data_IF_505099541122
#
_entry.id   IF_505099541122
#
_cell.length_a   1.000
_cell.length_b   1.000
_cell.length_c   1.000
_cell.angle_alpha   90.00
_cell.angle_beta   90.00
_cell.angle_gamma   90.00
#
_symmetry.space_group_name_H-M   'P 1'
#
loop_
_entity.id
_entity.type
_entity.pdbx_description
1 polymer ?
#
# COMPACT_ATOMS: atom_id res chain seq x y z
N UNK A 1 -30.22 -23.76 18.74
CA UNK A 1 -28.71 -24.50 18.82
C UNK A 1 -27.70 -23.64 18.59
N UNK A 2 -27.36 -22.65 19.13
CA UNK A 2 -26.51 -21.90 18.72
C UNK A 2 -25.02 -22.45 19.63
N UNK A 3 -24.94 -23.29 20.01
CA UNK A 3 -23.77 -24.38 20.60
C UNK A 3 -23.82 -25.58 19.26
N UNK A 4 -24.26 -25.52 17.93
CA UNK A 4 -24.02 -26.29 16.83
C UNK A 4 -23.44 -25.83 15.86
N UNK A 5 -23.19 -24.47 15.98
CA UNK A 5 -22.68 -23.25 15.11
C UNK A 5 -21.25 -22.57 15.46
N UNK A 6 -20.35 -22.86 14.72
CA UNK A 6 -18.93 -21.31 14.62
C UNK A 6 -19.85 -20.22 14.16
N UNK A 7 -19.48 -19.29 15.26
CA UNK A 7 -19.96 -17.60 14.98
C UNK A 7 -18.56 -17.35 14.15
N UNK A 8 -18.86 -16.74 13.20
CA UNK A 8 -17.88 -16.47 12.15
C UNK A 8 -17.37 -14.93 12.34
N UNK A 9 -17.87 -13.94 13.57
CA UNK A 9 -17.84 -13.03 14.11
C UNK A 9 -16.58 -13.12 14.56
N UNK A 10 -17.38 -13.95 15.78
CA UNK A 10 -15.40 -14.36 17.11
C UNK A 10 -14.42 -14.87 16.70
N UNK A 11 -14.65 -15.62 15.12
CA UNK A 11 -13.51 -16.05 14.37
C UNK A 11 -12.73 -14.50 13.86
N UNK A 12 -13.82 -13.72 13.29
CA UNK A 12 -12.67 -12.84 12.48
C UNK A 12 -12.49 -11.69 13.55
N UNK A 13 -13.11 -11.60 14.76
CA UNK A 13 -12.40 -10.96 16.16
C UNK A 13 -10.80 -11.65 16.91
N UNK A 14 -10.72 -12.37 16.28
CA UNK A 14 -9.52 -13.25 16.83
C UNK A 14 -8.40 -13.01 15.33
N UNK A 15 -8.70 -13.21 14.52
CA UNK A 15 -7.83 -12.85 12.97
C UNK A 15 -7.72 -11.31 13.48
N UNK A 16 -8.75 -10.59 13.32
CA UNK A 16 -8.24 -9.00 13.71
C UNK A 16 -7.41 -8.70 14.67
N UNK A 17 -7.52 -9.02 15.72
CA UNK A 17 -6.40 -9.03 16.76
C UNK A 17 -5.25 -9.62 16.74
N UNK A 18 -5.08 -10.79 15.75
CA UNK A 18 -3.52 -11.19 15.58
C UNK A 18 -3.02 -10.40 14.12
N UNK A 19 -4.03 -9.62 13.23
CA UNK A 19 -3.60 -8.80 12.29
C UNK A 19 -2.84 -7.97 13.14
N UNK A 20 -3.38 -7.17 13.75
CA UNK A 20 -2.88 -6.08 15.01
C UNK A 20 -1.70 -6.67 15.36
N UNK A 21 -1.47 -7.04 16.16
CA UNK A 21 -0.36 -8.16 16.88
C UNK A 21 1.20 -8.23 15.48
N UNK A 22 0.59 -8.84 13.97
CA UNK A 22 1.41 -8.65 13.29
C UNK A 22 1.80 -7.00 12.92
N UNK A 23 1.20 -6.02 12.74
CA UNK A 23 1.37 -5.18 12.69
C UNK A 23 2.13 -4.32 13.43
N UNK A 24 2.19 -4.16 14.73
CA UNK A 24 2.96 -4.23 15.42
C UNK A 24 4.55 -4.66 15.54
N UNK A 25 4.62 -5.89 15.73
CA UNK A 25 5.63 -6.97 15.01
C UNK A 25 6.24 -5.75 13.24
N UNK A 26 5.48 -5.54 12.68
CA UNK A 26 5.86 -5.25 11.74
C UNK A 26 6.69 -3.85 11.94
N UNK A 27 6.04 -2.89 12.50
CA UNK A 27 6.57 -1.47 13.36
C UNK A 27 7.56 -1.36 13.54
N UNK A 28 8.50 -2.17 14.77
CA UNK A 28 9.56 -2.99 14.63
C UNK A 28 10.45 -2.98 14.37
N UNK A 29 10.33 -3.41 12.85
CA UNK A 29 11.30 -4.09 12.27
C UNK A 29 12.32 -2.97 11.55
N UNK A 30 13.46 -2.80 11.86
CA UNK A 30 14.29 -2.39 11.44
C UNK A 30 14.64 -1.80 10.06
N UNK A 31 14.46 -0.83 9.25
CA UNK A 31 14.85 -0.35 7.59
C UNK A 31 15.22 0.67 7.52
N UNK A 32 16.66 0.60 7.09
CA UNK A 32 17.42 0.92 6.81
C UNK A 32 16.86 2.22 5.36
N UNK A 33 15.90 1.62 5.03
CA UNK A 33 15.41 2.11 3.76
C UNK A 33 14.21 4.01 4.38
N UNK A 34 14.49 4.97 3.69
CA UNK A 34 13.52 6.07 3.79
C UNK A 34 12.05 5.58 4.08
N UNK A 35 11.57 5.09 3.79
CA UNK A 35 10.18 4.90 3.51
C UNK A 35 9.43 4.11 4.77
N UNK A 36 10.10 3.78 5.87
CA UNK A 36 10.36 3.11 7.57
C UNK A 36 9.79 2.11 7.22
N UNK A 37 9.80 1.63 8.27
CA UNK A 37 9.04 -0.20 8.30
C UNK A 37 7.56 -0.58 7.47
N UNK A 38 7.57 -1.56 7.29
CA UNK A 38 6.30 -2.09 7.05
C UNK A 38 5.19 -1.86 7.83
N UNK A 39 3.82 -1.85 6.99
CA UNK A 39 2.61 -1.41 7.53
C UNK A 39 1.99 -2.38 6.80
N UNK A 40 0.98 -2.93 8.51
CA UNK A 40 -0.24 -3.64 8.25
C UNK A 40 -1.61 -2.90 8.81
N UNK A 41 -2.95 -2.75 7.99
CA UNK A 41 -3.84 -2.66 8.93
C UNK A 41 -4.76 -3.19 8.16
N UNK A 42 -6.31 -3.60 8.90
CA UNK A 42 -7.42 -3.95 8.38
C UNK A 42 -8.28 -2.87 8.27
N UNK A 43 -8.51 -2.95 6.80
CA UNK A 43 -9.34 -1.81 6.97
C UNK A 43 -10.74 -1.69 6.71
N UNK A 44 -11.58 -2.72 6.41
CA UNK A 44 -12.85 -3.21 6.45
C UNK A 44 -12.93 -4.84 7.53
N UNK A 45 -14.20 -4.76 8.17
CA UNK A 45 -15.17 -5.74 8.76
C UNK A 45 -16.58 -6.06 8.18
N UNK A 46 -16.92 -6.67 7.50
CA UNK A 46 -18.12 -6.79 6.96
C UNK A 46 -18.59 -8.57 7.58
N UNK A 47 -19.54 -8.68 7.88
CA UNK A 47 -20.71 -9.68 8.45
C UNK A 47 -21.58 -9.49 9.68
N UNK A 48 -22.75 -10.61 9.64
CA UNK A 48 -23.80 -10.44 10.38
C UNK A 48 -25.15 -10.34 9.45
N UNK A 49 -26.19 -10.60 9.16
CA UNK A 49 -27.16 -10.46 8.75
C UNK A 49 -28.33 -10.05 10.01
N UNK A 50 -28.47 -10.49 11.01
CA UNK A 50 -29.41 -9.96 12.31
C UNK A 50 -28.60 -10.69 13.63
N UNK A 51 -29.42 -9.74 14.98
CA UNK A 51 -28.66 -10.01 16.13
C UNK A 51 -28.95 -11.20 16.73
N UNK A 52 -30.13 -11.71 16.20
CA UNK A 52 -30.84 -13.29 16.14
C UNK A 52 -30.41 -14.41 14.64
N UNK A 53 -29.52 -13.64 14.45
CA UNK A 53 -28.85 -15.26 13.58
C UNK A 53 -27.39 -15.41 13.80
N UNK A 54 -27.43 -16.47 13.69
CA UNK A 54 -25.94 -17.33 13.59
C UNK A 54 -25.14 -16.17 12.76
N UNK A 55 -24.03 -15.62 12.59
CA UNK A 55 -23.32 -14.97 11.56
C UNK A 55 -22.43 -16.33 11.30
N UNK A 56 -22.70 -16.74 9.44
CA UNK A 56 -22.12 -18.00 8.58
C UNK A 56 -20.97 -17.44 8.37
N UNK A 57 -20.40 -15.73 7.94
CA UNK A 57 -19.10 -15.66 7.23
C UNK A 57 -19.21 -14.22 7.78
N UNK A 58 -17.62 -13.85 8.01
CA UNK A 58 -17.54 -12.30 8.02
C UNK A 58 -16.03 -12.32 7.33
N UNK A 59 -16.17 -10.61 6.09
CA UNK A 59 -15.30 -10.76 5.44
C UNK A 59 -14.61 -9.97 5.95
N UNK A 60 -13.10 -9.74 6.12
CA UNK A 60 -12.20 -9.16 6.55
C UNK A 60 -10.70 -8.52 5.50
N UNK A 61 -10.75 -6.67 5.38
CA UNK A 61 -9.71 -6.85 4.18
C UNK A 61 -8.70 -5.87 4.86
N UNK A 62 -7.56 -6.11 4.49
CA UNK A 62 -6.46 -5.87 4.78
C UNK A 62 -5.36 -5.23 3.63
N UNK A 63 -4.96 -3.82 4.16
CA UNK A 63 -3.77 -3.57 3.67
C UNK A 63 -1.81 -3.90 4.21
N UNK A 64 -1.54 -4.38 3.22
CA UNK A 64 -0.45 -4.78 3.73
C UNK A 64 0.73 -3.75 2.52
N UNK A 65 1.27 -2.56 3.55
CA UNK A 65 2.26 -1.86 2.28
C UNK A 65 4.28 -2.75 2.80
N UNK A 66 4.60 -3.04 1.46
CA UNK A 66 5.88 -3.09 1.59
C UNK A 66 6.76 -2.08 1.58
N UNK A 67 7.89 -1.86 1.88
CA UNK A 67 8.98 -1.52 1.54
C UNK A 67 10.11 -2.28 0.60
N UNK A 68 10.63 -1.02 -0.27
CA UNK A 68 11.63 -1.74 -1.63
C UNK A 68 12.58 -2.37 -1.02
N UNK A 69 12.52 -3.78 -1.89
CA UNK A 69 13.20 -5.22 -1.02
C UNK A 69 12.61 -6.05 -1.01
N UNK A 70 11.01 -5.93 0.01
CA UNK A 70 10.22 -7.21 -0.05
C UNK A 70 9.60 -7.57 -1.29
N UNK A 71 9.34 -8.89 -0.77
CA UNK A 71 8.53 -9.77 -2.24
C UNK A 71 6.94 -9.77 -1.60
N UNK A 72 6.03 -9.15 -2.28
CA UNK A 72 4.69 -9.52 -2.24
C UNK A 72 3.95 -10.36 -2.28
N UNK A 73 4.84 -11.92 -2.47
CA UNK A 73 4.34 -12.95 -2.38
C UNK A 73 4.78 -13.71 -0.98
N UNK A 74 5.89 -13.36 -0.79
CA UNK A 74 6.25 -13.72 0.61
C UNK A 74 5.69 -13.03 1.85
N UNK A 75 5.59 -11.76 1.64
CA UNK A 75 4.74 -11.12 2.68
C UNK A 75 3.28 -11.19 2.84
N UNK A 76 2.56 -11.99 1.53
CA UNK A 76 1.27 -12.41 1.73
C UNK A 76 1.71 -13.44 2.45
N UNK A 77 2.44 -14.35 2.31
CA UNK A 77 2.71 -15.61 2.97
C UNK A 77 2.75 -15.62 4.48
N UNK A 78 3.43 -14.53 4.49
CA UNK A 78 3.92 -14.62 6.33
C UNK A 78 2.76 -13.84 6.72
N UNK A 79 1.58 -13.38 6.27
CA UNK A 79 0.61 -12.72 6.96
C UNK A 79 -0.63 -14.37 6.75
N UNK A 80 -0.94 -15.32 6.10
CA UNK A 80 -1.28 -16.37 6.27
C UNK A 80 -0.78 -17.25 7.29
N UNK A 81 0.48 -17.46 7.12
CA UNK A 81 0.84 -18.25 8.00
C UNK A 81 0.97 -18.17 9.68
N UNK A 82 1.01 -16.46 10.09
CA UNK A 82 1.29 -15.62 11.12
C UNK A 82 -0.93 -15.86 11.78
N UNK A 83 -1.77 -15.84 10.67
CA UNK A 83 -3.06 -16.22 10.62
C UNK A 83 -3.01 -17.53 11.36
N UNK A 84 -2.62 -18.52 11.20
CA UNK A 84 -2.92 -19.75 10.51
C UNK A 84 -2.38 -20.51 12.17
N UNK A 85 -1.20 -20.11 12.80
CA UNK A 85 -0.68 -20.25 13.91
C UNK A 85 -1.22 -19.33 15.08
N UNK A 86 -1.49 -18.48 15.01
CA UNK A 86 -2.56 -17.76 16.24
C UNK A 86 -3.75 -17.82 16.15
N UNK A 87 -4.76 -18.64 14.96
CA UNK A 87 -5.82 -18.69 15.03
C UNK A 87 -6.50 -20.43 14.50
N UNK A 88 -5.65 -21.36 15.11
CA UNK A 88 -5.45 -22.42 14.47
C UNK A 88 -7.36 -22.98 14.61
N UNK A 89 -8.36 -22.45 14.99
CA UNK A 89 -9.58 -23.12 14.51
C UNK A 89 -10.47 -22.50 13.80
N UNK A 90 -10.44 -21.61 13.05
CA UNK A 90 -11.40 -20.86 12.22
C UNK A 90 -10.78 -21.65 10.65
N UNK A 91 -12.09 -21.93 9.98
CA UNK A 91 -11.63 -22.10 8.25
C UNK A 91 -11.81 -20.49 7.76
N UNK A 92 -10.63 -20.49 7.40
CA UNK A 92 -9.77 -19.08 6.93
C UNK A 92 -10.34 -19.46 5.37
N UNK A 93 -10.60 -18.76 4.32
CA UNK A 93 -10.66 -18.44 3.09
C UNK A 93 -9.84 -17.29 3.09
N UNK A 94 -8.53 -17.26 1.68
CA UNK A 94 -7.85 -16.00 1.28
C UNK A 94 -8.32 -15.97 -0.04
N UNK A 95 -9.19 -15.74 -0.35
CA UNK A 95 -9.90 -14.97 -1.51
C UNK A 95 -9.18 -14.21 -2.01
N UNK A 96 -9.23 -14.33 -3.83
CA UNK A 96 -8.22 -14.12 -5.22
C UNK A 96 -9.82 -13.19 -5.49
N UNK A 97 -9.39 -12.18 -6.41
CA UNK A 97 -8.10 -10.99 -6.73
C UNK A 97 -7.59 -10.50 -5.54
N UNK A 98 -6.77 -10.73 -5.10
CA UNK A 98 -5.69 -10.21 -4.44
C UNK A 98 -4.45 -8.88 -5.13
N UNK A 99 -4.26 -7.55 -4.52
CA UNK A 99 -3.25 -6.77 -5.28
C UNK A 99 -2.03 -7.45 -4.65
N UNK A 100 -0.85 -7.59 -5.64
CA UNK A 100 0.53 -7.88 -4.86
C UNK A 100 1.43 -6.91 -5.77
N UNK A 101 1.88 -6.39 -5.07
CA UNK A 101 3.10 -5.01 -6.09
C UNK A 101 4.20 -5.20 -4.82
N UNK A 102 5.40 -5.13 -5.40
CA UNK A 102 6.75 -4.62 -4.81
C UNK A 102 6.85 -3.06 -4.88
N UNK A 103 7.78 -2.43 -3.80
CA UNK A 103 7.75 -0.93 -4.05
C UNK A 103 8.61 -0.55 -5.11
N UNK A 104 8.60 0.47 -5.53
CA UNK A 104 9.23 1.17 -6.45
C UNK A 104 10.32 1.55 -5.96
N UNK A 105 11.56 1.01 -6.71
CA UNK A 105 13.12 1.02 -6.29
C UNK A 105 13.87 2.34 -7.43
N UNK A 106 14.14 2.87 -6.52
CA UNK A 106 15.07 4.12 -7.17
C UNK A 106 16.43 3.49 -7.35
N UNK A 107 16.59 1.87 -7.29
CA UNK A 107 18.03 1.29 -7.82
C UNK A 107 17.90 1.36 -9.03
N UNK A 108 18.98 0.84 -9.71
CA UNK A 108 19.02 0.86 -11.71
C UNK A 108 18.82 1.41 -12.17
N UNK A 109 19.23 1.26 -13.48
CA UNK A 109 19.68 2.29 -14.51
C UNK A 109 18.31 2.87 -15.14
N UNK A 110 17.54 2.51 -15.18
CA UNK A 110 16.09 2.66 -15.71
C UNK A 110 15.58 3.88 -14.73
N UNK A 111 15.29 3.49 -13.48
CA UNK A 111 15.11 4.47 -12.51
C UNK A 111 16.17 5.94 -12.58
N UNK A 112 17.39 5.77 -12.70
CA UNK A 112 18.57 6.64 -12.35
C UNK A 112 18.67 7.90 -14.03
N UNK A 113 17.67 7.06 -14.72
CA UNK A 113 18.00 7.86 -16.69
C UNK A 113 16.11 8.54 -16.30
N UNK A 114 15.21 7.86 -15.94
CA UNK A 114 14.05 8.23 -15.70
C UNK A 114 14.00 9.83 -14.34
N UNK A 115 14.74 9.62 -13.83
CA UNK A 115 14.79 10.57 -12.76
C UNK A 115 15.91 12.19 -13.31
N UNK A 116 16.80 11.36 -14.00
CA UNK A 116 17.92 12.51 -14.83
C UNK A 116 17.05 13.28 -15.65
N UNK A 117 16.07 12.63 -16.39
CA UNK A 117 15.98 13.63 -17.62
C UNK A 117 14.34 14.09 -16.75
N UNK A 118 13.81 14.01 -15.99
CA UNK A 118 13.19 14.76 -15.45
C UNK A 118 13.53 15.94 -14.56
N UNK A 119 14.47 15.49 -13.71
CA UNK A 119 15.30 16.86 -13.50
C UNK A 119 15.59 17.88 -13.76
N UNK A 120 16.63 17.42 -15.43
CA UNK A 120 16.99 18.37 -16.57
C UNK A 120 15.49 18.90 -16.85
N UNK A 121 14.32 18.42 -17.42
CA UNK A 121 13.12 19.23 -17.53
C UNK A 121 12.63 20.44 -16.77
N UNK A 122 12.62 20.15 -15.42
CA UNK A 122 12.61 21.01 -14.36
C UNK A 122 13.69 22.27 -14.17
N UNK A 123 14.85 21.79 -14.35
CA UNK A 123 15.94 23.01 -14.30
C UNK A 123 15.65 23.99 -15.46
N UNK A 124 15.14 23.71 -16.37
CA UNK A 124 14.51 24.66 -18.09
C UNK A 124 13.67 25.39 -17.49
N UNK A 125 12.25 25.19 -16.16
CA UNK A 125 11.87 26.27 -15.74
C UNK A 125 11.86 26.80 -14.81
N UNK A 126 12.96 26.93 -13.61
CA UNK A 126 13.60 27.31 -12.98
C UNK A 126 12.42 27.18 -11.78
N UNK A 127 11.79 26.26 -11.58
CA UNK A 127 10.12 26.01 -10.77
C UNK A 127 11.21 25.08 -9.75
N UNK A 128 11.01 25.71 -8.53
CA UNK A 128 11.72 24.83 -7.34
C UNK A 128 10.48 23.83 -7.36
N UNK A 129 11.13 22.66 -6.74
CA UNK A 129 11.34 20.83 -6.48
C UNK A 129 11.46 20.51 -5.34
N UNK A 130 11.16 19.73 -5.23
CA UNK A 130 11.53 18.69 -3.90
C UNK A 130 11.38 17.28 -4.00
N UNK A 131 12.71 16.21 -3.85
CA UNK A 131 12.52 15.05 -3.95
C UNK A 131 12.40 14.23 -3.09
N UNK A 132 11.56 13.75 -3.13
CA UNK A 132 10.73 13.01 -1.36
C UNK A 132 10.49 11.62 -1.52
N UNK A 133 10.09 11.06 -0.97
CA UNK A 133 10.07 9.56 -0.79
C UNK A 133 8.37 9.04 -0.96
N UNK A 134 8.58 8.31 -2.06
CA UNK A 134 6.67 8.08 -1.84
C UNK A 134 6.25 6.63 -1.03
N UNK A 135 5.33 7.21 -0.06
CA UNK A 135 5.10 5.95 1.20
C UNK A 135 3.80 6.01 0.95
N UNK A 136 3.22 6.00 -0.13
CA UNK A 136 1.97 5.41 -1.07
C UNK A 136 2.51 4.69 -2.09
N UNK A 137 1.35 3.88 -2.49
CA UNK A 137 1.11 3.02 -3.99
C UNK A 137 0.92 3.85 -5.15
N UNK A 138 1.62 3.65 -5.47
CA UNK A 138 1.21 3.89 -7.58
C UNK A 138 1.50 2.96 -8.98
N UNK A 139 1.39 3.37 -10.05
CA UNK A 139 1.32 2.29 -10.92
C UNK A 139 2.71 1.66 -11.52
N UNK A 140 3.60 2.93 -11.08
CA UNK A 140 4.95 2.89 -11.82
C UNK A 140 6.10 1.49 -10.75
N UNK A 141 5.57 1.28 -10.03
CA UNK A 141 6.33 -0.09 -9.63
C UNK A 141 5.77 -1.64 -10.68
N UNK A 142 4.58 -0.73 -11.26
CA UNK A 142 4.40 -2.37 -11.97
C UNK A 142 5.07 -2.33 -13.90
N UNK A 143 4.79 -1.03 -13.92
CA UNK A 143 5.93 -0.71 -15.16
C UNK A 143 7.43 -1.05 -14.90
N UNK A 144 7.79 -0.57 -14.13
CA UNK A 144 9.34 -0.83 -13.51
C UNK A 144 9.85 -1.91 -13.74
N UNK A 145 8.55 -2.81 -12.82
CA UNK A 145 8.59 -4.71 -13.03
C UNK A 145 8.57 -5.01 -14.26
N UNK A 146 8.19 -4.39 -15.58
CA UNK A 146 7.98 -4.66 -16.59
C UNK A 146 9.31 -3.83 -17.86
N UNK A 147 10.03 -3.65 -16.99
CA UNK A 147 11.27 -3.17 -17.19
C UNK A 147 11.51 -1.97 -17.93
N UNK A 148 10.21 -0.77 -17.73
CA UNK A 148 10.00 0.42 -17.74
C UNK A 148 11.35 1.91 -17.08
N UNK A 149 11.75 2.60 -17.80
CA UNK A 149 12.31 3.08 -17.07
C UNK A 149 10.81 4.78 -16.37
N UNK A 150 11.26 4.33 -14.82
CA UNK A 150 10.07 5.02 -14.18
C UNK A 150 9.95 5.86 -13.34
N UNK A 151 9.81 6.93 -12.77
CA UNK A 151 9.91 8.20 -11.95
C UNK A 151 8.14 8.28 -11.55
N UNK A 152 8.23 8.60 -10.35
CA UNK A 152 6.98 9.28 -10.05
C UNK A 152 7.04 10.59 -9.86
N UNK A 153 6.13 11.72 -10.32
CA UNK A 153 6.16 13.34 -9.97
C UNK A 153 4.54 13.86 -10.46
N UNK A 154 4.26 14.69 -9.36
CA UNK A 154 3.52 15.18 -10.17
C UNK A 154 3.22 16.54 -8.66
N UNK A 155 2.14 17.35 -8.99
CA UNK A 155 1.99 18.68 -7.96
C UNK A 155 1.23 18.25 -6.90
N UNK A 156 1.22 19.06 -5.95
CA UNK A 156 0.40 18.91 -4.88
C UNK A 156 1.52 18.40 -3.40
N UNK A 157 0.46 18.20 -2.60
CA UNK A 157 1.34 17.21 -1.35
C UNK A 157 0.46 16.17 -0.53
N UNK A 158 1.47 14.54 -0.61
CA UNK A 158 0.23 13.77 -0.47
C UNK A 158 -0.27 13.89 1.19
N UNK A 159 -0.20 14.85 1.74
CA UNK A 159 -0.65 15.13 2.85
C UNK A 159 -1.92 15.50 2.86
N UNK A 160 -2.65 16.12 1.68
CA UNK A 160 -4.05 16.58 1.48
C UNK A 160 -4.92 15.13 0.87
N UNK A 161 -4.00 14.04 0.03
CA UNK A 161 -4.75 13.17 -0.67
C UNK A 161 -5.34 12.01 -0.08
N UNK A 162 -7.07 11.85 0.33
CA UNK A 162 -7.77 10.98 1.13
C UNK A 162 -8.19 11.97 2.23
N UNK A 163 -8.29 12.94 2.28
CA UNK A 163 -8.72 13.99 3.62
C UNK A 163 -10.20 14.03 2.87
N UNK A 164 -11.05 14.57 3.80
CA UNK A 164 -12.46 15.15 3.72
C UNK A 164 -12.15 16.11 2.91
N UNK A 165 -11.63 17.05 2.73
CA UNK A 165 -11.17 18.10 1.94
C UNK A 165 -10.49 18.21 0.83
N UNK A 166 -10.23 17.01 0.80
CA UNK A 166 -8.91 16.84 -0.14
C UNK A 166 -8.99 18.15 -1.78
N UNK A 167 -7.54 19.00 -2.38
CA UNK A 167 -7.82 19.81 -3.08
C UNK A 167 -6.01 19.94 -3.59
N UNK A 168 -5.58 21.02 -4.74
CA UNK A 168 -4.60 21.44 -5.06
C UNK A 168 -4.34 22.55 -5.67
N UNK A 169 -3.39 23.51 -5.13
CA UNK A 169 -3.59 24.34 -5.68
C UNK A 169 -3.21 24.60 -7.28
N UNK A 170 -4.24 25.20 -7.82
CA UNK A 170 -3.74 25.13 -9.44
C UNK A 170 -3.05 25.75 -10.12
N UNK A 171 -1.73 26.95 -8.97
CA UNK A 171 -0.40 27.49 -9.80
C UNK A 171 0.06 26.08 -9.84
N UNK A 172 0.41 24.75 -8.88
CA UNK A 172 1.24 23.95 -8.75
C UNK A 172 0.76 22.93 -9.96
N UNK A 173 -0.70 23.27 -10.33
CA UNK A 173 -1.11 21.95 -11.78
C UNK A 173 -0.38 22.98 -12.64
N UNK A 174 0.03 24.17 -13.10
CA UNK A 174 0.20 24.95 -14.27
C UNK A 174 1.30 24.59 -14.19
N UNK A 175 2.31 24.71 -13.10
CA UNK A 175 3.97 24.34 -13.02
C UNK A 175 4.17 22.99 -13.68
N UNK A 176 3.57 22.08 -12.70
CA UNK A 176 3.98 20.56 -13.55
C UNK A 176 3.47 20.67 -14.84
N UNK A 177 2.30 21.02 -15.71
CA UNK A 177 2.19 21.39 -17.04
C UNK A 177 3.56 22.08 -17.96
N UNK A 178 3.84 22.97 -17.10
CA UNK A 178 4.75 23.62 -17.97
C UNK A 178 6.32 22.48 -18.00
N UNK A 179 6.65 22.11 -16.50
CA UNK A 179 7.68 20.85 -16.41
C UNK A 179 7.47 19.42 -17.42
N UNK A 180 6.32 19.13 -18.01
CA UNK A 180 6.00 17.90 -18.59
C UNK A 180 6.01 18.59 -20.18
N UNK A 181 5.51 19.69 -20.23
CA UNK A 181 6.04 20.13 -21.71
C UNK A 181 7.59 20.27 -22.23
N UNK A 182 8.55 20.40 -20.82
CA UNK A 182 9.71 20.35 -21.54
C UNK A 182 10.38 18.86 -21.44
N UNK A 183 9.49 18.06 -20.78
CA UNK A 183 9.82 16.58 -21.00
C UNK A 183 9.61 16.25 -22.20
N UNK A 184 8.92 15.87 -22.51
CA UNK A 184 8.23 16.07 -23.97
C UNK A 184 8.81 16.82 -24.94
N UNK A 185 8.96 17.88 -24.98
CA UNK A 185 9.75 18.37 -26.10
C UNK A 185 10.98 18.96 -26.89
#
# INVERSE_FOLDING_TARGET
YPEKGSNAIYSASRVTLAMESLAQELSLRHSSHPCGAPTLSVGTIHGGTGVNLMPDRVVVEIDRRLVPGEDPLIARREVIDYISANCPTAVIDHEEPFLASSGLSNKGAGAAAAAAILREAVKKTGIHFVEEVARYGTNACVYAAAGLPCVVFGPGSISQAHTADEWIDLREVEQATEILKNLVG
#
